data_IF_818164675750
#
_entry.id   IF_818164675750
#
_cell.length_a   1.000
_cell.length_b   1.000
_cell.length_c   1.000
_cell.angle_alpha   90.00
_cell.angle_beta   90.00
_cell.angle_gamma   90.00
#
_symmetry.space_group_name_H-M   'P 1'
#
loop_
_entity.id
_entity.type
_entity.pdbx_description
1 polymer ?
#
# COMPACT_ATOMS: atom_id res chain seq x y z
N UNK A 1 -22.94 -44.36 42.47
CA UNK A 1 -22.38 -44.57 40.90
C UNK A 1 -21.45 -43.61 41.21
N UNK A 2 -20.11 -44.60 41.05
CA UNK A 2 -19.21 -44.38 40.73
C UNK A 2 -18.78 -44.42 39.48
N UNK A 3 -18.53 -42.99 38.61
CA UNK A 3 -17.77 -43.41 37.51
C UNK A 3 -16.35 -43.36 37.65
N UNK A 4 -15.62 -44.47 37.18
CA UNK A 4 -14.20 -45.05 36.60
C UNK A 4 -14.00 -43.74 35.74
N UNK A 5 -13.20 -42.61 35.79
CA UNK A 5 -12.42 -41.81 34.81
C UNK A 5 -11.23 -43.41 35.36
N UNK A 6 -11.07 -43.46 33.67
CA UNK A 6 -10.10 -43.94 33.13
C UNK A 6 -8.96 -43.86 32.23
N UNK A 7 -7.89 -43.42 33.65
CA UNK A 7 -6.41 -42.38 33.28
C UNK A 7 -6.23 -43.11 32.23
N UNK A 8 -5.94 -42.86 30.99
CA UNK A 8 -4.90 -43.49 30.26
C UNK A 8 -3.58 -43.72 30.88
N UNK A 9 -3.18 -44.90 30.72
CA UNK A 9 -1.66 -45.12 30.72
C UNK A 9 -0.75 -44.89 29.68
N UNK A 10 -1.26 -44.66 28.45
CA UNK A 10 -0.37 -45.35 27.82
C UNK A 10 0.22 -43.54 27.18
N UNK A 11 1.25 -43.65 26.03
CA UNK A 11 1.88 -42.58 25.57
C UNK A 11 1.07 -41.88 24.74
N UNK A 12 1.01 -40.89 24.59
CA UNK A 12 0.43 -40.19 23.34
C UNK A 12 0.83 -40.61 21.96
N UNK A 13 2.00 -40.51 21.93
CA UNK A 13 2.90 -41.00 20.98
C UNK A 13 2.82 -42.24 20.57
N UNK A 14 3.27 -42.85 21.51
CA UNK A 14 3.92 -44.41 20.58
C UNK A 14 2.12 -45.45 21.13
N UNK A 15 1.72 -44.85 21.89
CA UNK A 15 0.08 -45.19 22.31
C UNK A 15 0.35 -46.74 23.39
N UNK A 16 1.88 -46.88 23.84
CA UNK A 16 2.26 -47.89 25.19
C UNK A 16 2.10 -48.29 25.99
N UNK A 17 1.09 -48.67 26.90
CA UNK A 17 1.53 -48.87 28.36
C UNK A 17 3.03 -48.76 28.52
N UNK A 18 3.34 -47.70 29.62
CA UNK A 18 4.43 -47.57 30.30
C UNK A 18 4.42 -47.03 31.63
N UNK A 19 5.16 -47.97 32.34
CA UNK A 19 5.36 -47.74 33.74
C UNK A 19 5.79 -46.47 34.43
N UNK A 20 6.85 -45.92 33.70
CA UNK A 20 7.01 -43.87 33.64
C UNK A 20 6.38 -43.39 32.53
N UNK A 21 5.25 -42.59 33.01
CA UNK A 21 4.72 -41.34 31.69
C UNK A 21 4.82 -39.97 32.50
N UNK A 22 5.54 -38.83 32.10
CA UNK A 22 5.10 -37.94 33.04
C UNK A 22 4.60 -36.95 31.79
N UNK A 23 3.53 -36.08 32.37
CA UNK A 23 2.54 -34.87 32.10
C UNK A 23 3.32 -34.07 31.16
N UNK A 24 3.60 -33.67 30.46
CA UNK A 24 3.53 -31.89 29.58
C UNK A 24 3.08 -30.82 29.96
N UNK A 25 3.32 -30.14 30.82
CA UNK A 25 2.99 -28.85 31.06
C UNK A 25 2.14 -28.00 30.46
N UNK A 26 2.88 -28.09 29.39
CA UNK A 26 2.35 -27.19 27.75
C UNK A 26 1.36 -27.90 27.32
N UNK A 27 1.03 -28.90 27.03
CA UNK A 27 -0.17 -29.47 26.45
C UNK A 27 -1.00 -30.73 27.13
N UNK A 28 -0.53 -30.92 28.08
CA UNK A 28 -1.76 -31.64 29.28
C UNK A 28 -1.79 -33.11 29.09
N UNK A 29 -0.61 -33.21 27.82
CA UNK A 29 -0.55 -34.31 27.60
C UNK A 29 0.36 -35.89 27.94
N UNK A 30 0.27 -36.85 28.02
CA UNK A 30 1.24 -37.98 28.17
C UNK A 30 2.05 -38.77 27.96
N UNK A 31 3.57 -38.34 27.89
CA UNK A 31 4.69 -38.67 27.24
C UNK A 31 5.20 -39.63 27.82
N UNK A 32 6.40 -40.76 27.37
CA UNK A 32 7.27 -41.59 27.91
C UNK A 32 8.43 -40.82 27.88
N UNK A 33 9.81 -41.04 28.68
CA UNK A 33 10.77 -40.28 28.45
C UNK A 33 11.38 -39.96 26.98
N UNK A 34 11.79 -40.85 26.48
CA UNK A 34 12.04 -40.61 24.86
C UNK A 34 11.10 -39.57 23.50
N UNK A 35 9.85 -40.07 23.80
CA UNK A 35 8.93 -39.20 23.47
C UNK A 35 8.74 -37.88 23.70
N UNK A 36 8.84 -37.29 25.21
CA UNK A 36 8.29 -36.53 25.60
C UNK A 36 10.09 -35.47 25.09
N UNK A 37 11.07 -36.16 25.09
CA UNK A 37 12.16 -35.89 24.68
C UNK A 37 12.11 -34.37 23.23
N UNK A 38 11.72 -35.59 22.61
CA UNK A 38 11.40 -35.71 21.20
C UNK A 38 10.40 -34.08 21.12
N UNK A 39 9.01 -34.53 21.72
CA UNK A 39 8.11 -33.52 21.86
C UNK A 39 8.12 -31.87 22.11
N UNK A 40 9.64 -31.96 23.07
CA UNK A 40 10.26 -30.96 23.60
C UNK A 40 11.23 -30.07 22.67
N UNK A 41 11.75 -31.18 22.24
CA UNK A 41 12.28 -30.52 20.81
C UNK A 41 11.93 -29.87 19.81
N UNK A 42 10.71 -30.67 19.08
CA UNK A 42 9.77 -29.94 18.01
C UNK A 42 9.37 -28.79 18.21
N UNK A 43 8.94 -28.41 19.63
CA UNK A 43 8.38 -27.48 20.50
C UNK A 43 9.57 -26.20 20.08
N UNK A 44 10.87 -26.76 20.50
CA UNK A 44 12.08 -25.92 20.21
C UNK A 44 12.34 -25.65 18.74
N UNK A 45 11.71 -26.01 17.58
CA UNK A 45 12.39 -25.83 16.53
C UNK A 45 11.29 -24.91 15.89
N UNK A 46 10.04 -24.90 16.43
CA UNK A 46 8.49 -24.60 15.73
C UNK A 46 8.98 -23.23 16.46
N UNK A 47 9.33 -22.57 17.75
CA UNK A 47 10.04 -21.34 18.47
C UNK A 47 10.96 -20.58 17.03
N UNK A 48 12.09 -21.46 16.85
CA UNK A 48 13.08 -21.00 15.98
C UNK A 48 12.26 -20.48 14.29
N UNK A 49 11.51 -21.47 14.60
CA UNK A 49 10.66 -21.38 12.90
C UNK A 49 10.14 -19.84 13.04
N UNK A 50 9.09 -19.44 14.42
CA UNK A 50 8.70 -18.23 14.49
C UNK A 50 9.28 -17.32 14.27
N UNK A 51 10.71 -17.37 15.14
CA UNK A 51 11.58 -16.46 15.12
C UNK A 51 12.10 -15.63 13.76
N UNK A 52 12.15 -16.74 12.99
CA UNK A 52 12.62 -16.81 11.59
C UNK A 52 11.60 -15.59 10.68
N UNK A 53 10.72 -16.28 10.85
CA UNK A 53 9.20 -15.69 10.23
C UNK A 53 8.87 -14.06 10.80
N UNK A 54 9.32 -14.28 11.76
CA UNK A 54 9.14 -12.84 12.05
C UNK A 54 10.03 -11.67 11.98
N UNK A 55 11.64 -12.24 11.88
CA UNK A 55 12.83 -11.80 10.77
C UNK A 55 12.21 -11.10 9.70
N UNK A 56 12.05 -12.25 9.11
CA UNK A 56 11.60 -11.96 7.68
C UNK A 56 10.65 -10.98 6.97
N UNK A 57 9.37 -11.23 8.16
CA UNK A 57 8.38 -10.08 8.51
C UNK A 57 8.95 -8.49 8.51
N UNK A 58 9.61 -8.57 9.87
CA UNK A 58 10.15 -7.18 10.10
C UNK A 58 11.12 -6.41 8.98
N UNK A 59 11.89 -7.51 8.24
CA UNK A 59 12.78 -6.98 7.13
C UNK A 59 11.86 -6.82 5.69
N UNK A 60 10.52 -7.55 5.48
CA UNK A 60 9.79 -7.40 4.74
C UNK A 60 9.25 -5.62 5.09
N UNK A 61 8.96 -5.38 6.14
CA UNK A 61 8.48 -4.09 6.65
C UNK A 61 9.39 -3.03 6.53
N UNK A 62 10.42 -2.91 6.61
CA UNK A 62 11.52 -2.29 6.29
C UNK A 62 11.87 -2.03 5.48
N UNK A 63 12.35 -2.73 3.87
CA UNK A 63 12.28 -2.48 2.76
C UNK A 63 10.83 -1.62 2.02
N UNK A 64 10.04 -1.97 2.48
CA UNK A 64 8.64 -0.85 2.31
C UNK A 64 8.75 0.24 2.33
N UNK A 65 9.50 0.42 3.83
CA UNK A 65 9.98 1.79 4.37
C UNK A 65 11.04 2.67 3.18
N UNK A 66 11.77 1.89 3.35
CA UNK A 66 13.16 2.76 2.03
C UNK A 66 12.73 3.38 0.73
N UNK A 67 11.71 3.22 -0.11
CA UNK A 67 11.47 4.47 -0.53
C UNK A 67 9.76 4.56 -1.27
N UNK A 68 9.56 5.86 0.09
CA UNK A 68 8.30 6.26 -0.45
C UNK A 68 7.61 6.49 -1.71
N UNK A 69 8.48 7.12 -2.39
CA UNK A 69 8.72 7.92 -4.02
C UNK A 69 8.10 6.24 -4.67
N UNK A 70 8.52 5.52 -4.60
CA UNK A 70 7.94 4.04 -5.34
C UNK A 70 7.07 3.29 -5.15
N UNK A 71 6.39 3.84 -4.26
CA UNK A 71 4.61 3.26 -3.84
C UNK A 71 4.03 3.55 -5.13
N UNK A 72 3.28 2.46 -5.70
CA UNK A 72 2.59 2.84 -6.58
C UNK A 72 1.70 3.91 -6.60
N UNK A 73 0.90 3.71 -5.84
CA UNK A 73 -0.27 4.81 -5.26
C UNK A 73 1.00 6.31 -5.19
N UNK A 74 2.07 6.44 -4.61
CA UNK A 74 2.35 7.96 -4.98
C UNK A 74 2.75 8.48 -6.33
N UNK A 75 3.14 7.16 -7.40
CA UNK A 75 3.32 7.56 -8.41
C UNK A 75 2.32 7.44 -9.16
N UNK A 76 1.15 6.97 -8.82
CA UNK A 76 -0.25 7.22 -9.37
C UNK A 76 -0.79 8.85 -9.12
N UNK A 77 -0.15 9.31 -7.36
CA UNK A 77 -0.49 10.82 -7.24
C UNK A 77 0.46 11.72 -7.91
N UNK A 78 1.76 11.34 -8.28
CA UNK A 78 2.38 12.22 -9.00
C UNK A 78 2.04 12.54 -10.74
N UNK A 79 1.95 11.11 -11.04
CA UNK A 79 1.27 11.31 -12.67
C UNK A 79 0.10 12.24 -12.79
N UNK A 80 -1.07 11.54 -11.70
CA UNK A 80 -2.49 12.91 -11.35
C UNK A 80 -2.49 14.41 -11.66
N UNK A 81 -0.80 14.40 -10.51
CA UNK A 81 -0.71 16.10 -10.44
C UNK A 81 -0.14 16.41 -11.63
N UNK A 82 0.63 16.33 -12.08
CA UNK A 82 1.51 16.16 -13.42
C UNK A 82 0.67 16.67 -14.76
N UNK A 83 -0.12 15.64 -14.98
CA UNK A 83 -1.35 15.79 -15.88
C UNK A 83 -2.30 16.76 -15.52
N UNK A 84 -2.69 17.47 -14.41
CA UNK A 84 -3.96 18.33 -13.70
C UNK A 84 -2.76 19.81 -14.45
N UNK A 85 -2.03 19.82 -13.67
CA UNK A 85 -0.78 20.71 -14.19
C UNK A 85 -1.24 20.96 -15.66
N UNK A 86 -1.03 20.61 -16.15
CA UNK A 86 -0.57 20.58 -17.78
C UNK A 86 -1.64 21.04 -18.30
N UNK A 87 -2.82 20.14 -17.23
CA UNK A 87 -4.29 20.68 -18.69
C UNK A 87 -4.52 22.10 -18.23
N UNK A 88 -4.34 22.71 -17.02
CA UNK A 88 -4.93 23.68 -16.07
C UNK A 88 -4.08 24.99 -17.45
N UNK A 89 -2.86 24.56 -17.32
CA UNK A 89 -1.79 25.57 -18.10
C UNK A 89 -2.16 25.61 -19.83
N UNK A 90 -2.59 24.21 -20.27
CA UNK A 90 -3.12 23.76 -21.78
C UNK A 90 -4.18 24.61 -21.99
N UNK A 91 -5.23 24.72 -20.86
CA UNK A 91 -6.21 25.56 -21.06
C UNK A 91 -6.06 27.28 -21.05
N UNK A 92 -5.57 27.23 -19.82
CA UNK A 92 -5.12 28.88 -19.23
C UNK A 92 -4.15 29.45 -20.68
N UNK A 93 -3.63 29.08 -21.16
CA UNK A 93 -2.88 29.43 -22.58
C UNK A 93 -3.84 29.48 -23.96
N UNK A 94 -4.54 28.65 -23.92
CA UNK A 94 -5.66 28.84 -24.96
C UNK A 94 -6.75 29.84 -24.65
N UNK A 95 -7.28 30.08 -23.77
CA UNK A 95 -7.23 31.21 -22.88
C UNK A 95 -7.34 32.40 -23.16
N UNK A 96 -5.72 32.76 -22.80
CA UNK A 96 -5.06 33.75 -23.30
C UNK A 96 -5.05 34.06 -25.17
N UNK A 97 -4.77 33.19 -25.56
CA UNK A 97 -4.51 33.36 -27.13
C UNK A 97 -5.56 33.69 -27.75
N UNK A 98 -7.08 33.58 -27.08
CA UNK A 98 -8.21 33.99 -27.60
C UNK A 98 -8.59 34.88 -27.10
N UNK A 99 -8.45 35.94 -25.97
CA UNK A 99 -8.41 37.08 -26.02
C UNK A 99 -7.37 37.89 -26.41
N UNK A 100 -6.26 37.77 -26.28
CA UNK A 100 -5.36 38.57 -27.03
C UNK A 100 -5.71 39.07 -28.95
N UNK A 101 -6.53 37.83 -29.76
CA UNK A 101 -7.01 37.74 -30.53
C UNK A 101 -8.47 38.26 -30.96
N UNK A 102 -9.03 38.59 -30.15
CA UNK A 102 -10.21 39.07 -30.06
C UNK A 102 -10.42 40.52 -29.84
N UNK A 103 -8.85 40.93 -28.87
CA UNK A 103 -8.51 42.47 -28.71
C UNK A 103 -7.97 42.95 -29.96
N UNK A 104 -7.02 42.16 -30.31
CA UNK A 104 -6.66 42.54 -32.19
C UNK A 104 -7.28 42.69 -32.77
N UNK A 105 -8.27 41.88 -33.37
CA UNK A 105 -9.77 42.08 -34.42
C UNK A 105 -10.61 43.22 -33.64
N UNK A 106 -10.69 43.63 -32.78
CA UNK A 106 -11.20 44.46 -32.06
C UNK A 106 -10.63 46.32 -32.19
N UNK A 107 -9.64 46.08 -32.09
CA UNK A 107 -8.35 47.36 -32.33
C UNK A 107 -8.45 47.48 -33.82
N UNK A 108 -8.09 46.37 -34.28
CA UNK A 108 -8.42 46.84 -36.52
C UNK A 108 -9.22 47.09 -36.48
N UNK A 109 -10.71 46.62 -36.13
CA UNK A 109 -11.70 47.57 -36.19
C UNK A 109 -12.00 48.98 -35.88
N UNK A 110 -11.52 49.49 -35.06
CA UNK A 110 -11.48 50.49 -34.24
C UNK A 110 -10.77 51.28 -35.02
N UNK A 111 -9.48 50.94 -35.58
CA UNK A 111 -8.85 51.91 -36.72
C UNK A 111 -9.03 51.99 -37.80
N UNK A 112 -9.93 50.80 -38.10
CA UNK A 112 -10.50 50.97 -39.40
C UNK A 112 -11.63 51.99 -39.38
N UNK A 113 -12.66 51.96 -38.73
CA UNK A 113 -13.61 52.87 -38.24
C UNK A 113 -13.19 54.46 -37.78
N UNK A 114 -11.74 54.79 -37.65
CA UNK A 114 -11.23 55.80 -37.28
C UNK A 114 -10.81 56.53 -38.40
N UNK A 115 -10.03 55.46 -39.65
CA UNK A 115 -9.97 56.05 -40.90
C UNK A 115 -10.52 56.57 -41.73
N UNK A 116 -11.80 55.46 -41.85
CA UNK A 116 -12.74 56.13 -42.46
C UNK A 116 -13.44 57.51 -42.46
N UNK A 117 -13.97 57.61 -41.01
CA UNK A 117 -14.37 58.57 -39.94
C UNK A 117 -13.58 59.97 -40.58
N UNK A 118 -11.95 60.04 -40.40
CA UNK A 118 -11.19 61.13 -41.15
C UNK A 118 -10.98 61.44 -42.53
N UNK A 119 -11.16 60.12 -43.04
CA UNK A 119 -10.97 60.62 -44.82
C UNK A 119 -12.61 61.33 -45.23
N UNK A 120 -13.84 60.76 -44.73
CA UNK A 120 -14.88 61.99 -44.51
C UNK A 120 -15.01 63.11 -43.95
N UNK A 121 -14.47 63.13 -43.06
CA UNK A 121 -13.97 64.65 -42.79
C UNK A 121 -13.25 65.88 -43.47
N UNK A 122 -12.00 64.91 -44.05
CA UNK A 122 -11.73 65.76 -44.91
C UNK A 122 -12.02 65.70 -46.38
N UNK A 123 -13.11 65.19 -46.71
CA UNK A 123 -14.14 65.30 -48.10
C UNK A 123 -15.39 66.43 -47.72
N UNK A 124 -15.61 66.90 -46.87
CA UNK A 124 -16.42 68.01 -45.84
C UNK A 124 -15.76 69.45 -45.74
N UNK A 125 -14.09 69.27 -45.89
CA UNK A 125 -13.72 70.55 -46.12
C UNK A 125 -13.34 70.69 -47.34
#
# INVERSE_FOLDING_TARGET
MATSATTSKQCFICGKDKAALYTCEGCSEKFCPKDLLKHQQEHVLDLEKIVTDCDTFQQSISEQQQDLNYRPLIQQVNEWEHDSIMKIKKTAEGCRQRLIKSTDDNIAEIKKKLNQFIADLRKMR
#
